data_IF_328300204420
#
_entry.id   IF_328300204420
#
_cell.length_a   1.000
_cell.length_b   1.000
_cell.length_c   1.000
_cell.angle_alpha   90.00
_cell.angle_beta   90.00
_cell.angle_gamma   90.00
#
_symmetry.space_group_name_H-M   'P 1'
#
loop_
_entity.id
_entity.type
_entity.pdbx_description
1 polymer ?
#
# COMPACT_ATOMS: atom_id res chain seq x y z
N UNK A 1 -11.58 17.68 -8.99
CA UNK A 1 -12.30 18.52 -8.17
C UNK A 1 -12.31 19.99 -8.92
N UNK A 2 -12.98 20.84 -9.04
CA UNK A 2 -12.65 22.44 -9.46
C UNK A 2 -13.41 23.35 -8.01
N UNK A 3 -12.38 23.93 -7.56
CA UNK A 3 -12.80 24.75 -6.20
C UNK A 3 -13.53 26.07 -7.42
N UNK A 4 -14.88 26.70 -6.96
CA UNK A 4 -15.79 27.82 -7.72
C UNK A 4 -15.99 28.38 -5.76
N UNK A 5 -15.25 29.72 -5.93
CA UNK A 5 -15.78 30.37 -4.91
C UNK A 5 -16.31 31.41 -5.93
N UNK A 6 -17.55 31.14 -5.21
CA UNK A 6 -18.55 32.97 -5.58
C UNK A 6 -18.55 33.83 -4.73
N UNK A 7 -18.31 35.33 -5.15
CA UNK A 7 -18.34 36.35 -4.48
C UNK A 7 -19.69 36.86 -5.31
N UNK A 8 -20.66 37.49 -4.63
CA UNK A 8 -22.23 38.04 -5.72
C UNK A 8 -21.40 39.55 -5.51
N UNK A 9 -20.98 40.47 -6.45
CA UNK A 9 -21.33 41.79 -6.72
C UNK A 9 -21.55 42.18 -8.13
N UNK A 10 -22.26 43.10 -8.22
CA UNK A 10 -23.15 44.36 -9.25
C UNK A 10 -22.26 44.92 -10.09
N UNK A 11 -22.34 45.33 -11.31
CA UNK A 11 -21.90 46.25 -12.34
C UNK A 11 -20.46 46.13 -12.88
N UNK A 12 -21.19 46.67 -14.47
CA UNK A 12 -20.07 46.15 -15.46
C UNK A 12 -19.13 47.48 -15.73
N UNK A 13 -17.71 47.55 -16.34
CA UNK A 13 -17.36 48.32 -16.39
C UNK A 13 -16.27 47.91 -17.65
N UNK A 14 -16.11 47.46 -18.53
CA UNK A 14 -15.35 46.68 -19.23
C UNK A 14 -14.00 47.55 -19.41
N UNK A 15 -12.47 47.45 -19.41
CA UNK A 15 -11.87 48.19 -20.01
C UNK A 15 -10.49 47.04 -20.73
N UNK A 16 -9.65 47.96 -21.26
CA UNK A 16 -8.73 47.59 -22.94
C UNK A 16 -7.36 46.41 -22.02
N UNK A 17 -7.50 45.52 -22.92
CA UNK A 17 -6.12 44.90 -23.27
C UNK A 17 -5.20 45.14 -23.46
N UNK A 18 -3.87 45.16 -22.75
CA UNK A 18 -2.62 45.48 -23.04
C UNK A 18 -2.01 44.23 -23.28
N UNK A 19 -1.49 44.54 -24.70
CA UNK A 19 -0.32 43.80 -25.55
C UNK A 19 0.83 44.01 -25.30
N UNK A 20 1.18 43.20 -24.44
CA UNK A 20 2.93 43.18 -24.17
C UNK A 20 3.53 42.32 -25.34
N UNK A 21 4.15 42.30 -25.87
CA UNK A 21 5.28 41.41 -26.45
C UNK A 21 6.55 40.77 -25.81
N UNK A 22 6.35 40.05 -25.32
CA UNK A 22 6.78 38.78 -24.78
C UNK A 22 6.72 37.44 -25.67
N UNK A 23 7.99 37.03 -26.08
CA UNK A 23 8.28 35.80 -26.91
C UNK A 23 7.26 34.61 -26.46
N UNK A 24 6.58 34.16 -27.56
CA UNK A 24 5.31 33.11 -26.82
C UNK A 24 5.91 31.86 -26.79
N UNK A 25 7.19 31.53 -27.32
CA UNK A 25 7.60 30.36 -27.38
C UNK A 25 8.93 29.84 -26.74
N UNK A 26 9.33 31.26 -25.81
CA UNK A 26 10.36 31.40 -25.20
C UNK A 26 9.28 30.98 -23.71
N UNK A 27 8.41 31.71 -23.74
CA UNK A 27 7.46 31.61 -22.47
C UNK A 27 6.75 30.18 -22.25
N UNK A 28 6.75 29.79 -23.69
CA UNK A 28 6.16 28.24 -23.29
C UNK A 28 6.90 27.11 -22.74
N UNK A 29 8.44 27.39 -23.14
CA UNK A 29 9.27 26.54 -22.57
C UNK A 29 9.69 26.67 -21.52
N UNK A 30 9.68 28.00 -20.98
CA UNK A 30 9.92 28.24 -19.34
C UNK A 30 9.04 27.43 -18.67
N UNK A 31 7.65 27.36 -19.04
CA UNK A 31 6.11 26.90 -18.36
C UNK A 31 6.34 25.35 -18.52
N UNK A 32 6.96 24.83 -19.76
CA UNK A 32 6.50 23.96 -19.99
C UNK A 32 8.06 22.88 -18.87
N UNK A 33 9.57 23.72 -18.78
CA UNK A 33 10.67 22.85 -17.99
C UNK A 33 9.75 23.55 -16.11
N UNK A 34 9.00 24.25 -16.07
CA UNK A 34 8.41 24.50 -14.80
C UNK A 34 7.73 23.11 -14.50
N UNK A 35 6.60 22.91 -15.09
CA UNK A 35 5.88 21.99 -15.17
C UNK A 35 6.22 20.29 -15.27
N UNK A 36 7.55 20.35 -15.93
CA UNK A 36 8.33 19.09 -15.93
C UNK A 36 8.69 18.09 -14.61
N UNK A 37 8.21 17.70 -14.10
CA UNK A 37 8.20 17.08 -12.49
C UNK A 37 8.29 15.36 -12.88
N UNK A 38 8.63 14.76 -11.43
CA UNK A 38 8.83 13.34 -11.76
C UNK A 38 7.04 12.99 -11.88
N UNK A 39 6.37 11.87 -12.43
CA UNK A 39 5.17 11.46 -12.33
C UNK A 39 4.45 11.06 -10.93
N UNK A 40 3.59 11.98 -10.56
CA UNK A 40 3.14 11.70 -8.84
C UNK A 40 2.65 10.18 -8.92
N UNK A 41 3.08 10.04 -7.93
CA UNK A 41 2.84 8.16 -7.53
C UNK A 41 0.94 9.05 -6.93
N UNK A 42 0.67 7.83 -7.15
CA UNK A 42 -1.21 8.10 -7.28
C UNK A 42 -1.85 8.14 -6.26
N UNK A 43 -2.67 8.82 -5.54
CA UNK A 43 -3.25 8.45 -4.46
C UNK A 43 -4.05 7.09 -4.25
N UNK A 44 -3.87 5.98 -2.74
CA UNK A 44 -4.43 5.04 -3.11
C UNK A 44 -6.19 5.24 -3.65
N UNK A 45 -6.54 4.86 -4.57
CA UNK A 45 -8.06 5.07 -4.90
C UNK A 45 -8.76 3.88 -4.46
N UNK A 46 -10.40 4.38 -3.92
CA UNK A 46 -10.60 3.44 -3.20
C UNK A 46 -11.82 2.82 -4.59
N UNK A 47 -11.67 3.19 -5.69
CA UNK A 47 -12.24 2.51 -6.82
C UNK A 47 -11.52 2.36 -7.98
N UNK A 48 -11.53 1.55 -8.73
CA UNK A 48 -11.18 1.70 -10.00
C UNK A 48 -11.60 2.46 -10.70
N UNK A 49 -9.48 2.69 -11.82
CA UNK A 49 -10.25 3.59 -12.57
C UNK A 49 -10.45 2.96 -13.74
N UNK A 50 -11.64 4.21 -14.83
CA UNK A 50 -11.75 3.86 -16.02
C UNK A 50 -10.50 4.13 -16.99
N UNK A 51 -9.91 3.96 -18.38
CA UNK A 51 -8.76 4.58 -19.27
C UNK A 51 -9.69 5.33 -19.77
N UNK A 52 -10.92 5.69 -20.42
CA UNK A 52 -11.65 7.00 -20.47
C UNK A 52 -12.00 7.68 -19.71
N UNK A 53 -12.46 9.06 -19.39
CA UNK A 53 -13.43 9.60 -18.82
C UNK A 53 -14.56 9.50 -18.92
N UNK A 54 -14.97 9.10 -17.55
CA UNK A 54 -16.54 8.66 -17.59
C UNK A 54 -17.35 9.84 -18.24
N UNK A 55 -16.93 11.45 -18.04
CA UNK A 55 -17.88 12.56 -18.03
C UNK A 55 -18.46 12.43 -16.77
N UNK A 56 -18.61 11.69 -16.09
CA UNK A 56 -19.52 11.81 -14.72
C UNK A 56 -18.30 11.73 -13.31
N UNK A 57 -18.89 12.94 -12.79
CA UNK A 57 -18.40 13.41 -11.48
C UNK A 57 -19.25 13.89 -10.89
N UNK A 58 -18.81 13.08 -9.26
CA UNK A 58 -19.69 13.86 -8.24
C UNK A 58 -19.26 14.56 -7.32
N UNK A 59 -19.98 15.91 -6.84
CA UNK A 59 -19.71 17.49 -6.27
C UNK A 59 -19.72 16.99 -4.75
N UNK A 60 -19.06 16.99 -4.01
CA UNK A 60 -18.98 17.22 -2.72
C UNK A 60 -18.93 18.90 -2.09
N UNK A 61 -19.70 19.18 -1.91
CA UNK A 61 -19.91 20.70 -1.12
C UNK A 61 -19.40 20.52 0.48
N UNK A 62 -17.95 21.09 0.95
CA UNK A 62 -18.32 21.33 2.61
C UNK A 62 -18.46 22.70 2.68
N UNK A 63 -18.80 23.20 3.68
CA UNK A 63 -18.58 24.45 4.62
C UNK A 63 -17.63 24.23 5.20
N UNK A 64 -16.77 25.55 5.09
CA UNK A 64 -16.07 26.12 6.12
C UNK A 64 -16.48 26.91 7.56
N UNK A 65 -16.47 26.53 8.82
CA UNK A 65 -17.44 27.30 9.60
C UNK A 65 -16.77 28.87 9.80
N UNK A 66 -17.24 29.63 10.81
CA UNK A 66 -17.13 30.82 10.63
C UNK A 66 -15.62 31.08 11.15
N UNK A 67 -15.22 30.33 11.66
CA UNK A 67 -13.87 30.26 12.20
C UNK A 67 -12.97 30.31 11.21
N UNK A 68 -12.50 29.13 10.69
CA UNK A 68 -12.18 28.85 9.59
C UNK A 68 -11.94 29.49 8.34
N UNK A 69 -12.97 30.09 8.10
CA UNK A 69 -13.30 31.45 7.20
C UNK A 69 -12.17 33.19 7.76
N UNK A 70 -12.67 33.04 9.18
CA UNK A 70 -11.68 34.15 9.27
C UNK A 70 -10.16 34.26 9.77
N UNK A 71 -9.86 33.09 10.51
CA UNK A 71 -8.14 32.86 10.43
C UNK A 71 -7.43 32.70 8.94
N UNK A 72 -8.06 32.58 8.27
CA UNK A 72 -7.10 32.39 6.62
C UNK A 72 -6.98 34.29 6.43
N UNK A 73 -7.77 34.99 6.58
CA UNK A 73 -7.95 36.12 6.36
C UNK A 73 -7.03 37.02 6.75
N UNK A 74 -6.82 36.80 8.36
CA UNK A 74 -5.85 37.15 9.35
C UNK A 74 -4.57 36.68 8.52
N UNK A 75 -3.94 35.57 8.79
CA UNK A 75 -2.63 34.91 8.17
C UNK A 75 -2.61 35.49 6.69
N UNK A 76 -3.43 35.95 5.58
CA UNK A 76 -3.19 36.49 4.80
C UNK A 76 -2.46 37.76 4.79
N UNK A 77 -3.17 38.78 5.89
CA UNK A 77 -2.56 39.72 6.11
C UNK A 77 -1.38 40.23 6.35
N UNK A 78 -1.00 38.69 8.09
CA UNK A 78 0.09 38.76 8.24
C UNK A 78 1.59 38.49 7.57
N UNK A 79 1.20 37.22 6.58
CA UNK A 79 2.17 36.44 5.84
C UNK A 79 2.02 37.24 4.36
N UNK A 80 1.62 38.40 4.07
CA UNK A 80 1.64 39.16 3.06
C UNK A 80 1.04 37.90 1.75
N UNK A 81 0.33 36.91 2.10
CA UNK A 81 -0.02 36.13 1.73
C UNK A 81 -1.96 36.29 0.45
N UNK A 82 -2.02 35.93 -0.60
CA UNK A 82 -3.37 35.94 -0.81
C UNK A 82 -4.47 34.57 -0.84
N UNK A 83 -5.59 34.63 -0.08
CA UNK A 83 -6.10 33.53 0.06
C UNK A 83 -6.29 32.37 -0.70
N UNK A 84 -5.90 32.36 -2.39
CA UNK A 84 -6.10 31.39 -3.15
C UNK A 84 -4.58 31.12 -3.01
N UNK A 85 -3.31 31.61 -2.86
CA UNK A 85 -1.81 31.19 -2.39
C UNK A 85 -2.11 30.13 -1.33
N UNK A 86 -2.56 30.59 -0.30
CA UNK A 86 -3.22 30.22 1.10
C UNK A 86 -3.93 28.35 0.69
N UNK A 87 -4.56 28.53 0.62
CA UNK A 87 -5.92 27.12 0.00
C UNK A 87 -5.26 26.49 -1.28
N UNK A 88 -4.38 26.94 -1.91
CA UNK A 88 -3.46 26.47 -3.14
C UNK A 88 -2.61 25.46 -2.04
N UNK A 89 -1.93 26.08 -1.08
CA UNK A 89 -0.91 25.34 -0.39
C UNK A 89 -1.44 24.23 0.73
N UNK A 90 -2.76 24.69 1.44
CA UNK A 90 -3.21 23.97 2.25
C UNK A 90 -3.40 22.29 1.38
N UNK A 91 -4.29 22.67 -0.21
CA UNK A 91 -4.12 21.59 -1.48
C UNK A 91 -3.18 21.04 -1.14
N UNK A 92 -2.32 21.43 -1.56
CA UNK A 92 -0.89 20.72 -2.12
C UNK A 92 -0.06 20.20 -0.74
N UNK A 93 -0.31 20.99 0.45
CA UNK A 93 0.08 19.85 1.55
C UNK A 93 -0.88 18.76 1.75
N UNK A 94 -2.73 18.54 2.04
CA UNK A 94 -2.92 18.01 1.87
C UNK A 94 -2.66 16.75 0.84
N UNK A 95 -2.53 17.00 -0.51
CA UNK A 95 -1.55 15.62 -1.56
C UNK A 95 -0.69 15.43 -1.15
N UNK A 96 0.47 15.86 -0.52
CA UNK A 96 1.66 15.58 0.31
C UNK A 96 1.56 14.42 1.15
N UNK A 97 0.30 14.39 2.25
CA UNK A 97 -0.50 13.89 3.39
C UNK A 97 -0.92 12.80 2.69
N UNK A 98 -1.15 12.70 1.74
CA UNK A 98 -2.46 11.84 1.47
C UNK A 98 -1.56 10.52 0.70
N UNK A 99 -0.95 10.93 -0.02
CA UNK A 99 -0.06 10.46 -1.60
C UNK A 99 1.72 10.15 -1.28
N UNK A 100 1.92 10.92 -0.36
CA UNK A 100 3.73 11.07 -0.33
C UNK A 100 4.59 11.68 -1.02
N UNK A 101 3.81 12.02 -2.05
CA UNK A 101 4.18 12.81 -3.42
C UNK A 101 4.95 14.24 -2.97
N UNK A 102 6.21 14.56 -3.32
CA UNK A 102 6.71 15.57 -2.59
C UNK A 102 7.14 16.33 -3.76
N UNK A 103 6.71 16.03 -5.12
CA UNK A 103 6.75 16.62 -6.45
C UNK A 103 5.65 16.65 -7.23
N UNK A 104 4.39 17.84 -7.13
CA UNK A 104 3.63 17.75 -8.19
C UNK A 104 3.02 19.21 -8.66
N UNK A 105 2.54 18.90 -9.48
CA UNK A 105 1.57 19.92 -10.67
C UNK A 105 0.01 20.31 -10.35
N UNK A 106 -0.55 21.22 -10.14
CA UNK A 106 -1.51 21.70 -9.64
C UNK A 106 -2.10 22.35 -10.91
N UNK A 107 -3.47 22.28 -11.75
CA UNK A 107 -3.48 22.85 -12.60
C UNK A 107 -4.88 24.04 -12.24
N UNK A 108 -4.63 24.93 -12.61
CA UNK A 108 -5.63 26.41 -11.72
C UNK A 108 -6.32 27.35 -12.91
N UNK A 109 -7.63 27.14 -12.73
CA UNK A 109 -8.46 28.09 -13.93
C UNK A 109 -7.90 29.67 -13.68
N UNK A 110 -7.95 29.91 -14.88
CA UNK A 110 -7.26 31.52 -14.70
C UNK A 110 -9.40 32.15 -15.38
N UNK A 111 -9.17 33.58 -14.44
CA UNK A 111 -10.79 34.12 -14.96
C UNK A 111 -11.23 34.52 -16.34
N UNK A 112 -10.18 34.79 -17.08
CA UNK A 112 -10.32 35.53 -18.26
C UNK A 112 -10.55 34.34 -19.72
N UNK A 113 -10.32 33.23 -19.29
CA UNK A 113 -10.27 32.44 -21.06
C UNK A 113 -10.00 30.84 -19.95
N UNK A 114 -10.38 29.88 -20.80
CA UNK A 114 -10.45 28.38 -20.78
C UNK A 114 -8.92 27.40 -20.80
N UNK A 115 -8.35 28.60 -19.93
CA UNK A 115 -7.09 28.62 -20.18
C UNK A 115 -6.61 27.96 -18.46
N UNK A 116 -5.88 26.94 -18.58
CA UNK A 116 -5.30 26.48 -16.74
C UNK A 116 -3.81 26.75 -16.75
N UNK A 117 -3.58 27.34 -15.81
CA UNK A 117 -2.12 27.53 -15.16
C UNK A 117 -1.61 26.20 -14.31
N UNK A 118 -0.74 25.95 -15.13
CA UNK A 118 0.16 24.66 -14.06
C UNK A 118 1.14 25.43 -12.75
N UNK A 119 1.15 25.15 -11.58
CA UNK A 119 1.38 25.69 -11.01
C UNK A 119 2.50 24.31 -10.10
N UNK A 120 3.53 24.12 -10.41
CA UNK A 120 4.31 22.65 -9.87
C UNK A 120 5.06 23.20 -8.51
N UNK A 121 4.80 22.35 -7.77
CA UNK A 121 4.98 23.01 -5.90
C UNK A 121 5.38 21.45 -5.15
N UNK A 122 6.91 21.41 -4.97
CA UNK A 122 7.36 21.13 -4.31
C UNK A 122 7.22 20.70 -2.48
N UNK A 123 7.45 19.67 -2.08
CA UNK A 123 7.49 19.72 -0.37
C UNK A 123 8.24 19.15 0.24
N UNK A 124 9.19 19.70 0.74
CA UNK A 124 10.63 19.50 1.37
C UNK A 124 10.10 18.30 3.10
N UNK A 125 10.70 17.82 3.39
CA UNK A 125 10.55 17.00 4.61
C UNK A 125 10.44 18.31 5.79
N UNK A 126 11.00 18.96 5.75
CA UNK A 126 11.54 20.15 6.77
C UNK A 126 11.07 21.31 6.47
N UNK A 127 9.73 21.56 5.23
CA UNK A 127 8.67 22.68 4.94
C UNK A 127 7.90 22.48 6.17
N UNK A 128 7.87 23.93 6.64
CA UNK A 128 6.76 24.46 7.75
C UNK A 128 5.60 24.53 6.59
N UNK A 129 4.31 24.73 7.08
CA UNK A 129 3.07 25.14 5.76
C UNK A 129 3.54 26.78 5.49
N UNK A 130 4.43 28.02 6.50
CA UNK A 130 4.09 28.82 6.57
C UNK A 130 4.82 28.75 4.97
N UNK A 131 6.42 28.30 4.99
CA UNK A 131 7.56 27.71 4.09
C UNK A 131 6.69 27.64 2.88
N UNK A 132 5.70 26.15 2.83
CA UNK A 132 5.15 25.98 1.35
C UNK A 132 4.02 27.18 0.87
N UNK A 133 3.38 27.93 1.79
CA UNK A 133 2.82 29.48 1.29
C UNK A 133 3.52 30.08 0.76
N UNK A 134 4.60 30.68 1.12
CA UNK A 134 5.55 31.25 0.26
C UNK A 134 6.14 31.03 -0.90
N UNK A 135 6.60 29.63 -0.92
CA UNK A 135 6.90 28.44 -2.02
C UNK A 135 5.47 28.67 -3.38
N UNK A 136 4.72 28.24 -2.61
CA UNK A 136 3.54 28.18 -3.84
C UNK A 136 3.20 30.15 -4.32
N UNK A 137 3.36 30.99 -2.95
CA UNK A 137 3.32 32.46 -3.60
C UNK A 137 4.39 32.90 -5.06
N UNK A 138 5.60 32.33 -4.80
CA UNK A 138 6.56 32.40 -5.68
C UNK A 138 6.25 31.64 -7.14
N UNK A 139 6.18 30.33 -6.72
CA UNK A 139 5.53 29.74 -8.43
C UNK A 139 4.75 30.05 -8.70
N UNK A 140 3.82 30.81 -8.14
CA UNK A 140 1.89 31.35 -8.98
C UNK A 140 2.45 32.55 -9.13
N UNK A 141 3.52 33.61 -8.76
CA UNK A 141 3.87 34.99 -9.50
C UNK A 141 4.36 34.45 -10.53
N UNK A 142 5.59 33.32 -10.72
CA UNK A 142 6.09 33.28 -11.72
C UNK A 142 5.39 32.63 -13.35
N UNK A 143 4.39 31.72 -12.59
CA UNK A 143 3.51 31.43 -13.56
C UNK A 143 3.02 31.66 -14.24
N UNK A 144 1.98 32.87 -13.52
CA UNK A 144 0.86 34.27 -13.74
C UNK A 144 1.76 34.86 -14.64
N UNK A 145 3.32 35.50 -14.50
CA UNK A 145 3.97 36.33 -15.45
C UNK A 145 3.50 35.48 -16.70
N UNK A 146 3.67 34.23 -17.56
CA UNK A 146 3.34 33.20 -18.41
C UNK A 146 2.11 33.29 -18.92
N UNK A 147 0.98 33.52 -18.11
CA UNK A 147 -0.58 33.51 -18.64
C UNK A 147 -0.83 32.79 -19.77
N UNK A 148 -0.45 34.16 -20.21
CA UNK A 148 -0.75 34.39 -22.24
C UNK A 148 -0.34 33.31 -23.00
N UNK A 149 -0.05 32.55 -22.31
CA UNK A 149 0.53 31.08 -23.13
C UNK A 149 -0.61 29.85 -22.97
N UNK A 150 -1.48 29.56 -24.47
CA UNK A 150 -2.45 28.71 -24.19
C UNK A 150 -1.76 27.37 -23.51
N UNK A 151 -2.59 26.67 -23.10
CA UNK A 151 -2.44 25.43 -22.17
C UNK A 151 -2.00 23.95 -23.06
N UNK A 152 -2.73 23.88 -24.45
CA UNK A 152 -2.17 23.02 -25.55
C UNK A 152 -0.36 23.47 -26.15
N UNK A 153 0.19 24.28 -25.55
CA UNK A 153 1.12 24.86 -26.05
C UNK A 153 1.81 23.78 -24.72
N UNK A 154 1.76 24.24 -23.85
CA UNK A 154 2.79 23.74 -22.69
C UNK A 154 2.38 22.16 -22.79
N UNK A 155 1.09 21.52 -22.97
CA UNK A 155 1.24 20.33 -23.19
C UNK A 155 1.89 19.79 -24.48
N UNK A 156 1.80 20.53 -25.69
CA UNK A 156 2.57 19.76 -26.65
C UNK A 156 4.42 19.69 -26.38
N UNK A 157 4.70 20.52 -25.34
CA UNK A 157 6.10 20.47 -24.74
C UNK A 157 6.45 19.28 -24.03
N UNK A 158 5.12 18.85 -23.59
CA UNK A 158 5.12 17.76 -22.25
C UNK A 158 5.17 16.58 -22.98
N UNK A 159 6.02 15.34 -22.84
CA UNK A 159 5.34 13.93 -22.92
C UNK A 159 4.40 13.54 -21.94
N UNK A 160 3.42 12.87 -22.39
CA UNK A 160 2.39 12.30 -22.19
C UNK A 160 2.79 11.73 -20.88
N UNK A 161 2.20 12.20 -19.53
CA UNK A 161 1.77 11.67 -18.36
C UNK A 161 0.67 11.83 -17.42
N UNK A 162 0.33 10.84 -16.82
CA UNK A 162 -0.87 10.64 -16.54
C UNK A 162 -1.27 11.45 -15.19
N UNK A 163 -2.54 12.37 -15.52
CA UNK A 163 -2.90 12.63 -15.06
C UNK A 163 -4.18 12.45 -13.30
N UNK A 164 -3.46 13.10 -12.12
CA UNK A 164 -4.06 12.34 -10.80
C UNK A 164 -5.38 12.87 -10.82
N UNK A 165 -6.42 12.61 -9.77
CA UNK A 165 -7.85 13.04 -8.99
C UNK A 165 -7.67 12.45 -7.66
N UNK A 166 -7.01 12.66 -6.78
CA UNK A 166 -7.54 11.99 -5.52
C UNK A 166 -8.67 12.37 -4.81
N UNK A 167 -9.13 12.15 -3.87
CA UNK A 167 -10.52 12.39 -2.90
C UNK A 167 -9.87 13.19 -1.97
N UNK A 168 -10.20 14.24 -1.35
CA UNK A 168 -9.61 14.92 -0.64
C UNK A 168 -10.65 15.23 0.89
N UNK A 169 -11.65 14.57 0.70
CA UNK A 169 -13.04 15.64 1.62
C UNK A 169 -12.27 15.21 3.19
N UNK A 170 -12.74 16.26 4.04
CA UNK A 170 -12.29 15.71 5.30
C UNK A 170 -10.82 16.33 5.33
N UNK A 171 -9.95 15.31 5.33
CA UNK A 171 -8.37 15.58 5.54
C UNK A 171 -7.79 17.21 5.33
N UNK A 172 -8.23 17.87 3.63
CA UNK A 172 -8.07 19.43 3.59
C UNK A 172 -8.70 20.55 4.76
N UNK A 173 -9.78 20.19 4.99
CA UNK A 173 -10.10 20.53 6.30
C UNK A 173 -9.20 21.19 7.33
N UNK A 174 -8.81 19.68 8.12
CA UNK A 174 -7.63 19.21 8.89
C UNK A 174 -6.79 20.14 8.34
N UNK A 175 -5.81 19.85 7.65
CA UNK A 175 -4.62 20.04 7.02
C UNK A 175 -4.62 22.13 7.38
N UNK A 176 -5.53 22.33 6.37
CA UNK A 176 -6.03 23.85 6.45
C UNK A 176 -6.11 24.28 8.25
N UNK A 177 -7.38 23.68 8.83
CA UNK A 177 -7.13 24.57 9.84
C UNK A 177 -5.99 24.35 11.14
N UNK A 178 -4.97 23.37 11.13
CA UNK A 178 -3.66 23.15 11.85
C UNK A 178 -2.75 23.65 11.29
N UNK A 179 -2.63 24.21 10.09
CA UNK A 179 -1.54 24.88 9.02
C UNK A 179 -1.90 25.97 9.19
N UNK A 180 -3.14 27.42 9.51
CA UNK A 180 -3.65 28.11 10.10
C UNK A 180 -3.40 28.66 11.47
N UNK A 181 -3.06 27.51 12.31
CA UNK A 181 -3.38 27.50 13.96
C UNK A 181 -1.52 27.82 14.24
N UNK A 182 -0.97 26.84 13.41
CA UNK A 182 0.32 26.74 13.79
C UNK A 182 1.26 26.61 12.67
N UNK A 183 1.56 27.71 11.95
CA UNK A 183 2.36 27.97 10.67
C UNK A 183 3.48 27.18 10.78
N UNK A 184 4.18 27.40 11.48
CA UNK A 184 5.80 26.71 11.72
C UNK A 184 5.86 25.10 11.66
N UNK A 185 4.19 24.40 11.94
CA UNK A 185 4.84 22.91 12.20
C UNK A 185 4.91 22.58 10.79
N UNK A 186 5.47 21.43 10.88
CA UNK A 186 6.24 20.62 9.59
C UNK A 186 5.03 20.17 8.86
N UNK A 187 4.86 20.29 7.02
CA UNK A 187 3.84 19.59 6.41
C UNK A 187 4.10 18.17 6.76
N UNK A 188 5.36 17.36 7.04
CA UNK A 188 5.06 16.34 6.82
C UNK A 188 4.73 15.30 8.24
N UNK A 189 4.69 16.15 9.20
CA UNK A 189 3.97 15.55 10.63
C UNK A 189 2.85 16.14 11.00
N UNK A 190 1.96 17.37 10.09
CA UNK A 190 0.71 17.47 10.41
C UNK A 190 0.07 16.22 10.70
N UNK A 191 -0.42 15.96 11.78
CA UNK A 191 -1.65 14.65 12.10
C UNK A 191 -2.74 14.79 11.32
N UNK A 192 -2.98 13.57 10.86
CA UNK A 192 -4.88 13.39 9.84
C UNK A 192 -5.31 12.32 11.16
N UNK A 193 -6.09 12.98 11.51
CA UNK A 193 -6.97 12.26 12.70
C UNK A 193 -8.58 11.89 12.55
N UNK A 194 -9.01 13.03 11.38
CA UNK A 194 -10.70 12.75 10.91
C UNK A 194 -10.73 11.49 10.52
N UNK A 195 -10.90 10.49 10.30
CA UNK A 195 -11.20 9.31 9.70
C UNK A 195 -10.81 7.77 10.86
N UNK A 196 -9.87 8.42 12.07
CA UNK A 196 -9.72 7.44 12.52
C UNK A 196 -10.55 6.42 13.49
N UNK A 197 -11.36 6.81 13.48
CA UNK A 197 -12.69 6.29 13.89
C UNK A 197 -13.15 5.38 13.47
N UNK A 198 -13.37 4.97 12.03
CA UNK A 198 -13.51 4.09 10.89
C UNK A 198 -12.69 3.18 11.22
N UNK A 199 -11.81 3.26 11.37
CA UNK A 199 -10.86 1.98 11.66
C UNK A 199 -11.13 1.44 12.54
N UNK A 200 -11.70 1.61 13.98
CA UNK A 200 -12.16 1.13 15.08
C UNK A 200 -13.61 0.31 14.56
N UNK A 201 -14.24 1.17 14.19
CA UNK A 201 -15.79 0.35 13.06
C UNK A 201 -15.32 -0.47 11.85
N UNK A 202 -14.39 -1.03 11.57
CA UNK A 202 -13.73 -1.72 11.34
C UNK A 202 -13.33 -2.76 11.99
N UNK A 203 -12.57 -2.87 13.14
CA UNK A 203 -12.28 -4.09 13.74
C UNK A 203 -10.28 -4.08 13.94
N UNK A 204 -10.35 -2.93 13.52
CA UNK A 204 -8.81 -2.96 12.35
C UNK A 204 -7.68 -2.20 13.98
N UNK A 205 -8.46 -1.71 15.19
CA UNK A 205 -7.04 -0.93 15.99
C UNK A 205 -7.27 -2.56 17.12
N UNK A 206 -8.06 -3.37 17.26
CA UNK A 206 -8.04 -4.51 18.12
C UNK A 206 -7.19 -5.34 17.47
N UNK A 207 -6.29 -6.23 18.64
CA UNK A 207 -5.69 -7.06 18.00
C UNK A 207 -6.72 -8.50 18.75
N UNK A 208 -7.22 -9.81 17.76
CA UNK A 208 -8.06 -10.39 17.58
C UNK A 208 -7.85 -11.42 18.37
N UNK A 209 -7.94 -11.89 20.13
CA UNK A 209 -7.53 -13.11 20.69
C UNK A 209 -7.55 -14.58 20.17
N UNK A 210 -7.47 -15.31 20.32
CA UNK A 210 -7.18 -16.65 19.97
C UNK A 210 -6.86 -17.73 21.43
N UNK A 211 -7.64 -18.40 21.83
CA UNK A 211 -7.08 -19.06 22.55
C UNK A 211 -6.05 -20.65 22.09
N UNK A 212 -5.24 -20.37 22.15
CA UNK A 212 -4.41 -21.77 21.80
C UNK A 212 -3.62 -21.62 22.94
N UNK A 213 -2.69 -23.35 23.07
CA UNK A 213 -1.78 -23.54 24.16
C UNK A 213 -0.20 -22.90 23.79
N UNK A 214 -0.17 -21.85 24.22
CA UNK A 214 1.11 -20.84 24.15
C UNK A 214 1.93 -21.11 24.99
N UNK A 215 1.79 -21.70 26.10
CA UNK A 215 2.50 -22.70 26.51
C UNK A 215 3.44 -23.92 26.37
N UNK A 216 2.32 -24.76 25.31
CA UNK A 216 2.75 -25.77 24.67
C UNK A 216 4.07 -25.53 23.36
N UNK A 217 5.37 -26.12 23.51
CA UNK A 217 5.78 -26.15 22.44
C UNK A 217 5.37 -27.07 21.26
N UNK A 218 5.98 -26.81 20.04
CA UNK A 218 5.94 -28.30 18.98
C UNK A 218 6.03 -29.42 19.44
N UNK A 219 6.92 -29.33 20.07
CA UNK A 219 7.81 -31.01 20.48
C UNK A 219 6.67 -31.52 21.71
N UNK A 220 5.82 -30.80 22.48
CA UNK A 220 4.75 -31.17 23.45
C UNK A 220 3.76 -31.41 22.54
N UNK A 221 3.13 -30.79 21.39
CA UNK A 221 2.31 -30.76 20.85
C UNK A 221 2.21 -32.20 19.88
N UNK A 222 3.59 -33.06 19.38
CA UNK A 222 4.05 -33.70 17.96
C UNK A 222 3.65 -34.96 19.14
N UNK A 223 4.50 -34.76 20.62
CA UNK A 223 4.55 -35.93 21.85
C UNK A 223 2.64 -36.56 21.98
N UNK A 224 2.26 -35.57 21.62
CA UNK A 224 0.80 -35.82 22.28
C UNK A 224 0.14 -36.63 20.77
N UNK A 225 0.55 -36.05 19.70
CA UNK A 225 0.27 -36.73 18.54
C UNK A 225 0.66 -37.98 18.18
N UNK A 226 1.89 -38.27 18.59
CA UNK A 226 2.61 -39.59 18.53
C UNK A 226 1.46 -40.59 19.46
N UNK A 227 1.28 -40.31 20.54
CA UNK A 227 0.56 -41.29 22.04
C UNK A 227 -1.11 -41.62 21.26
N UNK A 228 -1.62 -40.54 20.69
CA UNK A 228 -2.56 -40.54 19.97
C UNK A 228 -3.29 -41.46 18.51
N UNK A 229 -1.82 -41.31 17.51
CA UNK A 229 -1.74 -41.93 16.49
C UNK A 229 -0.50 -42.49 15.97
N UNK A 230 -0.04 -43.14 16.81
CA UNK A 230 1.63 -43.85 16.77
C UNK A 230 1.69 -44.39 14.93
N UNK A 231 1.27 -44.97 14.83
CA UNK A 231 0.99 -45.83 13.44
C UNK A 231 0.22 -44.84 12.28
N UNK A 232 0.18 -43.87 12.11
CA UNK A 232 -0.22 -42.70 11.06
C UNK A 232 0.92 -42.54 10.56
N UNK A 233 0.76 -42.35 8.70
CA UNK A 233 2.12 -42.01 8.11
C UNK A 233 2.32 -39.74 8.68
N UNK A 234 3.53 -39.57 9.20
CA UNK A 234 3.59 -38.52 9.02
C UNK A 234 4.63 -37.55 8.30
N UNK A 235 5.49 -38.17 7.59
CA UNK A 235 6.35 -38.18 6.78
C UNK A 235 6.27 -38.31 5.87
N UNK A 236 6.53 -37.96 4.57
CA UNK A 236 6.55 -38.50 2.70
C UNK A 236 7.36 -37.59 2.58
N UNK A 237 8.41 -38.37 1.69
CA UNK A 237 9.19 -37.83 0.48
C UNK A 237 8.62 -38.11 -0.79
N UNK A 238 8.65 -37.24 -1.69
CA UNK A 238 7.56 -36.69 -3.12
C UNK A 238 8.67 -37.51 -4.18
N UNK A 239 9.93 -37.57 -3.58
CA UNK A 239 10.96 -38.21 -4.82
C UNK A 239 10.88 -39.62 -4.66
N UNK A 240 10.51 -40.60 -3.39
CA UNK A 240 10.93 -41.95 -3.24
C UNK A 240 9.74 -42.64 -2.57
N UNK A 241 9.98 -44.13 -2.66
CA UNK A 241 8.94 -44.54 -1.31
C UNK A 241 9.52 -44.74 -0.19
N UNK A 242 10.03 -43.48 0.37
CA UNK A 242 10.31 -43.42 1.85
C UNK A 242 8.85 -42.81 2.60
N UNK A 243 9.14 -43.01 3.68
CA UNK A 243 7.95 -42.51 4.53
C UNK A 243 7.91 -43.08 6.03
N UNK A 244 7.56 -41.84 7.10
CA UNK A 244 7.44 -42.25 8.57
C UNK A 244 6.39 -42.33 9.02
N UNK A 245 6.12 -42.95 10.07
CA UNK A 245 4.69 -42.96 10.94
C UNK A 245 5.41 -42.04 12.00
N UNK A 246 4.18 -41.45 12.73
CA UNK A 246 4.46 -40.30 13.90
C UNK A 246 5.57 -41.30 14.84
N UNK A 247 5.21 -42.94 15.54
CA UNK A 247 6.28 -43.71 16.12
C UNK A 247 7.95 -43.78 15.50
N UNK A 248 7.91 -43.86 14.71
CA UNK A 248 8.61 -44.33 13.82
C UNK A 248 9.82 -42.46 13.77
N UNK A 249 9.18 -41.57 13.44
CA UNK A 249 9.77 -40.01 13.78
C UNK A 249 9.92 -40.14 15.37
N UNK A 250 9.57 -40.32 15.63
CA UNK A 250 9.44 -39.93 17.74
C UNK A 250 10.57 -40.46 17.24
N UNK A 251 11.20 -42.11 17.44
CA UNK A 251 12.19 -43.50 17.51
C UNK A 251 13.46 -42.69 17.04
N UNK A 252 13.70 -42.37 15.89
CA UNK A 252 14.34 -41.59 14.85
C UNK A 252 15.42 -40.14 15.35
N UNK A 253 14.21 -39.30 15.76
CA UNK A 253 14.72 -38.06 16.13
C UNK A 253 15.41 -37.69 17.86
N UNK A 254 14.92 -39.38 18.60
CA UNK A 254 15.37 -39.21 20.02
C UNK A 254 16.97 -39.96 20.17
N UNK A 255 16.96 -40.58 18.64
CA UNK A 255 18.63 -41.14 18.45
C UNK A 255 19.64 -39.66 18.65
N UNK A 256 19.67 -38.64 17.94
CA UNK A 256 19.48 -37.34 17.36
C UNK A 256 19.61 -36.59 18.96
N UNK A 257 20.89 -36.47 19.30
CA UNK A 257 21.35 -35.63 20.95
C UNK A 257 21.98 -34.28 20.63
N UNK A 258 21.84 -33.07 20.18
CA UNK A 258 22.32 -32.18 19.69
C UNK A 258 22.42 -31.19 20.95
N UNK A 259 23.62 -30.66 21.18
CA UNK A 259 24.05 -30.01 22.36
C UNK A 259 23.99 -28.49 22.47
N UNK A 260 24.37 -28.19 20.98
CA UNK A 260 24.62 -26.84 20.48
C UNK A 260 23.85 -26.35 19.36
N UNK A 261 23.28 -25.35 19.10
CA UNK A 261 22.59 -25.02 17.79
C UNK A 261 23.43 -25.33 17.03
N UNK A 262 22.54 -25.75 15.63
CA UNK A 262 22.99 -26.54 14.39
C UNK A 262 22.75 -25.94 12.99
N UNK A 263 23.28 -25.75 12.25
CA UNK A 263 23.58 -25.51 11.15
C UNK A 263 23.02 -27.00 10.54
N UNK A 264 22.39 -26.65 9.57
CA UNK A 264 21.32 -27.66 8.77
C UNK A 264 21.40 -27.45 7.26
N UNK A 265 22.22 -28.19 6.80
CA UNK A 265 22.96 -27.71 4.97
C UNK A 265 22.04 -29.75 4.88
N UNK A 266 21.08 -29.60 4.40
CA UNK A 266 20.77 -30.86 3.54
C UNK A 266 19.53 -31.05 2.93
N UNK A 267 19.01 -31.64 1.88
CA UNK A 267 18.36 -31.40 0.92
C UNK A 267 16.55 -32.09 1.36
N UNK A 268 15.94 -31.83 1.20
CA UNK A 268 14.75 -31.65 1.08
C UNK A 268 14.86 -33.67 1.58
N UNK A 269 14.27 -34.38 2.23
CA UNK A 269 14.11 -35.39 2.95
C UNK A 269 13.38 -35.98 4.36
N UNK A 270 13.27 -37.22 4.36
CA UNK A 270 12.77 -37.80 5.66
C UNK A 270 13.38 -37.29 6.55
N UNK A 271 14.96 -37.63 6.20
CA UNK A 271 15.95 -37.70 7.65
C UNK A 271 16.12 -35.96 8.17
N UNK A 272 16.32 -34.73 6.52
CA UNK A 272 16.38 -34.24 7.36
C UNK A 272 15.09 -33.41 8.26
N UNK A 273 14.02 -33.54 8.05
CA UNK A 273 12.56 -33.75 9.21
C UNK A 273 13.14 -34.49 10.25
N UNK A 274 13.58 -35.92 10.55
CA UNK A 274 14.49 -36.25 11.74
C UNK A 274 15.23 -35.01 12.19
N UNK A 275 16.37 -34.70 11.75
CA UNK A 275 17.32 -33.95 12.16
C UNK A 275 16.36 -32.62 12.94
N UNK A 276 15.31 -32.06 12.45
CA UNK A 276 14.89 -30.58 12.68
C UNK A 276 14.35 -30.88 13.73
N UNK A 277 13.33 -32.19 13.97
CA UNK A 277 12.47 -32.38 15.16
C UNK A 277 13.74 -32.92 16.23
N UNK A 278 14.49 -33.52 16.15
CA UNK A 278 15.72 -33.82 16.92
C UNK A 278 16.23 -32.39 17.55
N UNK A 279 16.87 -31.43 16.88
CA UNK A 279 17.41 -30.13 17.11
C UNK A 279 16.37 -29.56 17.89
N UNK A 280 14.95 -29.32 17.77
CA UNK A 280 14.07 -29.35 18.50
C UNK A 280 13.56 -30.17 19.72
N UNK A 281 13.47 -31.20 19.81
CA UNK A 281 13.73 -31.93 21.46
C UNK A 281 14.80 -31.98 22.30
N UNK A 282 15.63 -31.42 21.46
CA UNK A 282 17.05 -31.02 22.21
C UNK A 282 16.70 -29.11 22.98
N UNK A 283 15.27 -28.82 22.44
CA UNK A 283 15.66 -27.12 23.05
C UNK A 283 16.05 -26.28 22.18
N UNK A 284 16.76 -26.91 20.93
CA UNK A 284 17.75 -26.05 20.32
C UNK A 284 17.32 -25.49 18.82
N UNK A 285 17.55 -24.05 18.23
CA UNK A 285 17.30 -23.38 16.97
C UNK A 285 18.13 -24.09 15.97
N UNK A 286 17.55 -24.33 14.90
CA UNK A 286 18.33 -24.74 13.86
C UNK A 286 18.59 -23.29 12.68
N UNK A 287 19.95 -23.20 12.02
CA UNK A 287 19.97 -22.81 10.99
C UNK A 287 19.75 -22.92 9.75
N UNK A 288 19.22 -22.80 8.67
CA UNK A 288 18.56 -23.86 7.57
C UNK A 288 20.21 -22.66 6.34
N UNK A 289 20.69 -23.80 6.19
CA UNK A 289 21.87 -23.48 5.01
C UNK A 289 21.44 -24.07 3.85
N UNK A 290 21.55 -23.17 2.45
CA UNK A 290 20.95 -23.16 1.05
C UNK A 290 21.37 -24.62 0.46
N UNK A 291 20.90 -25.53 -0.02
CA UNK A 291 22.06 -26.53 -0.63
C UNK A 291 21.59 -26.09 -2.47
N UNK A 292 21.01 -25.33 -2.75
CA UNK A 292 21.15 -24.53 -4.06
C UNK A 292 19.47 -25.49 -4.79
N UNK A 293 18.76 -24.74 -5.31
CA UNK A 293 17.29 -25.15 -6.04
C UNK A 293 17.51 -25.71 -7.13
N UNK A 294 16.69 -27.01 -7.61
CA UNK A 294 16.32 -26.90 -8.59
C UNK A 294 14.93 -27.48 -8.66
N UNK A 295 13.60 -26.48 -9.19
CA UNK A 295 12.20 -27.52 -8.86
C UNK A 295 12.16 -28.69 -9.67
N UNK A 296 12.31 -29.96 -9.46
CA UNK A 296 11.67 -31.01 -9.87
C UNK A 296 9.94 -30.59 -10.44
N UNK A 297 9.66 -31.78 -11.48
CA UNK A 297 8.45 -31.12 -12.13
C UNK A 297 7.33 -31.12 -10.74
N UNK A 298 6.90 -30.03 -10.30
CA UNK A 298 5.88 -29.82 -9.30
C UNK A 298 4.82 -30.75 -9.55
N UNK A 299 4.20 -30.74 -10.94
CA UNK A 299 3.52 -31.71 -11.42
C UNK A 299 3.40 -33.62 -10.55
N UNK A 300 4.58 -33.63 -10.43
CA UNK A 300 4.69 -35.36 -9.64
C UNK A 300 4.47 -34.93 -8.28
N UNK A 301 4.46 -33.49 -7.33
CA UNK A 301 4.43 -33.36 -5.93
C UNK A 301 3.00 -33.23 -5.79
N UNK A 302 2.67 -32.54 -6.57
CA UNK A 302 0.83 -31.97 -6.43
C UNK A 302 -0.35 -33.10 -7.32
N UNK A 303 0.50 -33.94 -7.49
CA UNK A 303 -0.83 -35.10 -8.21
C UNK A 303 -1.31 -35.40 -7.14
N UNK A 304 -2.45 -36.09 -7.51
CA UNK A 304 -3.80 -37.26 -6.75
C UNK A 304 -2.85 -38.13 -6.13
N UNK A 305 -1.74 -38.44 -6.65
CA UNK A 305 -1.06 -39.45 -6.14
C UNK A 305 -0.31 -39.11 -4.50
N UNK A 306 -0.48 -38.44 -4.76
CA UNK A 306 0.73 -37.65 -3.33
C UNK A 306 -0.38 -37.25 -2.07
N UNK A 307 -1.42 -37.37 -2.21
CA UNK A 307 -2.97 -36.27 -1.56
C UNK A 307 -2.46 -35.24 -0.62
N UNK A 308 -1.53 -34.44 -1.80
CA UNK A 308 -1.71 -33.02 -1.39
C UNK A 308 -2.99 -32.22 -1.41
N UNK A 309 -3.57 -31.78 0.02
CA UNK A 309 -4.73 -31.26 0.00
C UNK A 309 -4.72 -29.86 0.51
N UNK A 310 -2.99 -29.15 1.01
CA UNK A 310 -2.71 -27.68 1.51
C UNK A 310 -1.44 -27.75 1.34
N UNK A 311 -1.29 -26.65 0.38
CA UNK A 311 0.17 -26.07 0.18
C UNK A 311 0.41 -24.46 0.26
N UNK A 312 2.02 -24.40 0.21
CA UNK A 312 2.26 -22.69 0.60
C UNK A 312 2.94 -22.67 -1.34
N UNK A 313 2.76 -22.00 -2.22
CA UNK A 313 3.48 -21.42 -3.05
C UNK A 313 3.88 -19.92 -3.66
N UNK A 314 4.83 -19.69 -3.89
CA UNK A 314 5.44 -18.40 -4.33
C UNK A 314 4.35 -17.91 -5.05
N UNK A 315 4.18 -16.60 -5.34
CA UNK A 315 3.16 -16.23 -6.72
C UNK A 315 4.02 -16.48 -7.87
N UNK A 316 5.31 -16.48 -7.68
CA UNK A 316 6.03 -16.76 -9.25
C UNK A 316 5.58 -18.01 -9.45
N UNK A 317 5.97 -18.78 -8.56
CA UNK A 317 5.42 -20.68 -8.51
C UNK A 317 4.03 -20.51 -9.21
N UNK A 318 3.31 -20.66 -8.38
CA UNK A 318 1.98 -20.34 -8.72
C UNK A 318 1.65 -19.96 -10.29
N UNK A 319 2.34 -18.98 -10.48
CA UNK A 319 2.25 -18.56 -12.06
C UNK A 319 2.26 -19.55 -12.94
N UNK A 320 3.93 -19.79 -12.78
CA UNK A 320 3.99 -21.31 -13.13
C UNK A 320 3.42 -22.37 -13.79
N UNK A 321 2.82 -22.94 -12.08
CA UNK A 321 1.86 -23.86 -12.57
C UNK A 321 0.74 -23.50 -13.00
N UNK A 322 0.32 -22.79 -13.22
CA UNK A 322 -1.27 -21.90 -13.81
C UNK A 322 -0.57 -22.25 -15.43
N UNK A 323 0.19 -21.86 -15.65
CA UNK A 323 0.77 -22.03 -16.94
C UNK A 323 0.75 -23.42 -17.82
N UNK A 324 1.94 -24.37 -17.12
CA UNK A 324 2.24 -25.66 -17.39
C UNK A 324 1.65 -26.99 -16.88
N UNK A 325 0.60 -26.70 -15.71
CA UNK A 325 0.18 -27.90 -14.71
C UNK A 325 -1.12 -27.42 -13.97
N UNK A 326 -1.93 -26.66 -14.72
CA UNK A 326 -2.99 -26.01 -13.68
C UNK A 326 -4.29 -27.24 -12.95
N UNK A 327 -3.87 -28.14 -13.66
CA UNK A 327 -4.66 -29.90 -13.13
C UNK A 327 -4.45 -30.39 -11.68
N UNK A 328 -2.77 -29.58 -11.48
CA UNK A 328 -2.34 -30.14 -10.34
C UNK A 328 -2.46 -29.53 -9.27
N UNK A 329 -3.60 -28.25 -9.66
CA UNK A 329 -3.61 -27.53 -8.34
C UNK A 329 -5.42 -27.85 -7.94
N UNK A 330 -6.12 -28.81 -8.65
CA UNK A 330 -7.72 -29.45 -8.44
C UNK A 330 -7.77 -29.83 -7.32
N UNK A 331 -6.62 -30.40 -6.83
CA UNK A 331 -7.05 -31.62 -5.52
C UNK A 331 -7.02 -30.83 -3.87
N UNK A 332 -6.85 -29.36 -3.94
CA UNK A 332 -6.09 -28.56 -2.98
C UNK A 332 -7.54 -28.54 -2.43
N UNK A 333 -7.41 -28.09 -1.22
CA UNK A 333 -8.68 -27.88 -0.44
C UNK A 333 -8.24 -26.28 0.37
N UNK A 334 -6.45 -25.87 0.40
CA UNK A 334 -6.25 -25.07 0.75
C UNK A 334 -4.90 -24.50 0.32
N UNK A 335 -4.69 -23.34 -0.82
CA UNK A 335 -3.36 -22.47 -0.94
C UNK A 335 -3.47 -21.51 -0.36
N UNK A 336 -1.99 -21.51 -0.18
CA UNK A 336 -1.15 -19.89 0.28
C UNK A 336 -0.52 -19.37 -0.23
N UNK A 337 -0.76 -18.66 -1.09
CA UNK A 337 0.39 -17.83 -2.28
C UNK A 337 1.28 -16.17 -1.21
N UNK A 338 2.34 -16.73 -1.21
CA UNK A 338 2.87 -15.68 -0.01
C UNK A 338 4.63 -15.59 -0.01
N UNK A 339 4.74 -14.49 -0.27
CA UNK A 339 6.10 -13.85 -0.01
C UNK A 339 6.56 -12.99 -1.01
N UNK A 340 5.51 -12.92 -2.19
CA UNK A 340 5.80 -11.42 -3.03
C UNK A 340 4.24 -10.95 -3.32
N UNK A 341 4.10 -9.80 -4.13
CA UNK A 341 2.59 -9.57 -4.44
C UNK A 341 1.73 -10.44 -5.32
N UNK A 342 0.76 -11.16 -5.23
CA UNK A 342 -0.14 -11.89 -6.15
C UNK A 342 -1.18 -10.74 -6.75
N UNK A 343 -0.81 -11.41 -8.19
CA UNK A 343 -1.56 -10.59 -9.53
C UNK A 343 -3.11 -11.29 -9.16
N UNK A 344 -3.36 -10.39 -9.43
CA UNK A 344 -5.12 -10.50 -9.78
C UNK A 344 -5.42 -11.73 -10.45
N UNK A 345 -4.85 -11.53 -11.24
CA UNK A 345 -5.43 -12.47 -12.76
C UNK A 345 -5.13 -14.15 -12.41
N UNK A 346 -3.48 -14.25 -11.86
CA UNK A 346 -3.34 -15.81 -11.56
C UNK A 346 -3.85 -15.88 -10.06
N UNK A 347 -4.10 -14.90 -9.59
CA UNK A 347 -5.57 -15.54 -8.47
C UNK A 347 -7.28 -16.09 -8.62
N UNK A 348 -7.33 -14.96 -9.73
CA UNK A 348 -8.56 -15.17 -10.13
C UNK A 348 -8.98 -16.76 -11.00
N UNK A 349 -7.50 -16.89 -12.11
CA UNK A 349 -7.28 -18.45 -12.65
C UNK A 349 -7.10 -19.60 -11.88
N UNK A 350 -6.77 -19.65 -10.63
CA UNK A 350 -6.15 -20.38 -9.43
C UNK A 350 -7.53 -20.64 -8.71
N UNK A 351 -8.31 -19.53 -8.38
CA UNK A 351 -9.96 -19.84 -7.45
C UNK A 351 -10.53 -20.13 -8.63
N UNK A 352 -10.72 -20.20 -10.06
CA UNK A 352 -11.06 -21.33 -11.14
C UNK A 352 -10.90 -22.75 -10.84
N UNK A 353 -10.22 -23.19 -10.56
CA UNK A 353 -9.29 -24.58 -10.68
C UNK A 353 -9.30 -25.08 -9.18
N UNK A 354 -9.57 -24.34 -7.93
CA UNK A 354 -8.94 -24.95 -6.86
C UNK A 354 -10.85 -25.28 -6.17
N UNK A 355 -10.87 -25.97 -5.82
CA UNK A 355 -12.34 -26.32 -5.37
C UNK A 355 -12.15 -25.21 -3.72
N UNK A 356 -11.21 -25.70 -2.99
CA UNK A 356 -10.95 -24.97 -1.88
C UNK A 356 -9.84 -23.73 -1.70
N UNK A 357 -10.12 -22.99 -1.00
CA UNK A 357 -9.47 -22.12 -0.24
C UNK A 357 -8.30 -21.26 -0.81
N UNK A 358 -7.99 -19.99 -1.46
CA UNK A 358 -7.07 -19.25 -2.04
C UNK A 358 -6.59 -18.24 -0.66
N UNK A 359 -5.65 -18.24 -0.11
CA UNK A 359 -5.46 -17.69 0.76
C UNK A 359 -4.01 -16.68 0.42
N UNK A 360 -3.99 -15.24 0.00
CA UNK A 360 -3.18 -14.45 0.22
C UNK A 360 -1.92 -14.29 1.44
N UNK A 361 -1.07 -14.61 1.89
CA UNK A 361 -0.51 -14.36 2.58
C UNK A 361 0.71 -13.05 2.58
N UNK A 362 0.64 -12.81 3.74
CA UNK A 362 2.06 -11.65 4.34
C UNK A 362 2.29 -11.91 5.69
N UNK A 363 3.83 -11.81 5.45
CA UNK A 363 4.71 -11.34 7.18
C UNK A 363 6.60 -11.52 6.46
N UNK A 364 6.69 -10.76 7.14
CA UNK A 364 8.25 -10.58 7.07
C UNK A 364 9.26 -11.73 8.00
N UNK A 365 10.13 -12.08 7.39
CA UNK A 365 11.31 -13.37 8.26
C UNK A 365 10.45 -13.19 9.89
N UNK A 366 11.31 -11.29 10.17
CA UNK A 366 10.85 -11.41 11.65
C UNK A 366 9.51 -11.70 12.55
N UNK A 367 8.46 -11.51 11.78
CA UNK A 367 7.54 -11.70 12.56
C UNK A 367 6.67 -13.00 12.03
N UNK A 368 7.48 -14.11 12.15
CA UNK A 368 7.36 -15.49 12.10
C UNK A 368 6.41 -15.73 10.96
N UNK A 369 6.94 -15.84 9.59
CA UNK A 369 6.06 -16.44 8.94
C UNK A 369 5.19 -15.52 8.08
N UNK A 370 3.77 -15.36 9.07
CA UNK A 370 2.63 -14.71 8.57
C UNK A 370 2.02 -13.59 9.44
N UNK A 371 1.88 -12.68 9.38
CA UNK A 371 1.40 -11.70 9.62
C UNK A 371 0.39 -11.37 9.61
N UNK A 372 -0.39 -11.23 8.62
CA UNK A 372 -1.71 -10.91 7.43
C UNK A 372 -1.79 -11.79 6.40
N UNK A 373 -3.75 -12.24 6.37
CA UNK A 373 -3.75 -13.07 5.81
C UNK A 373 -5.19 -12.71 5.20
N UNK A 374 -5.30 -13.35 3.61
CA UNK A 374 -6.35 -12.69 2.73
C UNK A 374 -6.99 -13.91 2.25
N UNK A 375 -8.10 -14.32 2.45
CA UNK A 375 -9.19 -15.04 1.94
C UNK A 375 -9.36 -14.56 0.41
N UNK A 376 -9.23 -14.98 -0.19
CA UNK A 376 -9.73 -14.48 -1.76
C UNK A 376 -11.08 -15.21 -2.58
N UNK A 377 -11.90 -13.92 -1.84
CA UNK A 377 -13.39 -14.75 -2.64
C UNK A 377 -13.39 -14.23 -4.19
N UNK A 378 -14.28 -15.35 -4.99
CA UNK A 378 -14.29 -16.00 -6.42
C UNK A 378 -14.36 -14.64 -7.13
N UNK A 379 -15.26 -13.52 -6.57
CA UNK A 379 -15.63 -12.63 -7.76
C UNK A 379 -14.74 -10.97 -6.86
N UNK A 380 -13.54 -11.15 -6.54
CA UNK A 380 -12.53 -10.07 -6.36
C UNK A 380 -12.21 -9.38 -6.84
N UNK A 381 -12.74 -8.23 -6.99
CA UNK A 381 -12.47 -6.79 -7.61
C UNK A 381 -11.58 -6.30 -6.65
N UNK A 382 -9.85 -6.39 -7.12
CA UNK A 382 -8.90 -5.84 -7.15
C UNK A 382 -8.59 -4.49 -7.61
N UNK A 383 -9.05 -3.23 -7.49
CA UNK A 383 -8.71 -2.28 -7.66
C UNK A 383 -7.35 -1.65 -7.67
N UNK A 384 -6.66 -1.75 -6.10
CA UNK A 384 -5.04 -1.21 -6.27
C UNK A 384 -4.31 -2.25 -6.12
N UNK A 385 -4.48 -3.56 -7.07
CA UNK A 385 -4.30 -5.11 -6.45
C UNK A 385 -4.91 -5.69 -5.81
N UNK A 386 -3.68 -6.88 -5.38
CA UNK A 386 -4.40 -7.93 -4.78
C UNK A 386 -4.29 -7.32 -2.95
N UNK A 387 -5.36 -7.60 -2.16
CA UNK A 387 -4.88 -7.63 -0.85
C UNK A 387 -4.41 -8.08 0.12
N UNK A 388 -3.13 -7.56 1.17
CA UNK A 388 -2.65 -8.75 1.61
C UNK A 388 -3.23 -9.08 3.50
N UNK A 389 -4.16 -8.19 3.53
CA UNK A 389 -5.59 -8.48 4.68
C UNK A 389 -5.49 -7.89 5.81
N UNK A 390 -6.13 -8.96 6.73
CA UNK A 390 -6.21 -8.73 7.89
C UNK A 390 -5.14 -9.37 8.91
N UNK A 391 -4.89 -8.99 9.81
CA UNK A 391 -3.57 -9.31 10.78
C UNK A 391 -4.29 -11.04 11.22
N UNK A 392 -3.28 -12.16 11.39
CA UNK A 392 -3.74 -13.01 11.66
C UNK A 392 -3.99 -13.11 13.94
N UNK A 393 -5.03 -14.14 14.42
CA UNK A 393 -5.11 -13.77 15.64
C UNK A 393 -3.90 -14.17 16.37
N UNK A 394 -3.99 -13.02 17.18
CA UNK A 394 -2.49 -12.30 18.33
C UNK A 394 -1.12 -11.69 17.40
N UNK A 395 -2.02 -11.31 16.70
CA UNK A 395 -1.12 -9.83 15.66
C UNK A 395 -1.72 -9.19 15.51
N UNK A 396 -1.16 -8.15 15.52
CA UNK A 396 -1.45 -6.28 14.95
C UNK A 396 -1.17 -6.31 13.72
N UNK A 397 -1.34 -5.37 12.84
CA UNK A 397 -0.58 -4.76 11.58
C UNK A 397 -1.73 -3.54 11.52
N UNK A 398 -0.53 -2.36 11.80
CA UNK A 398 -1.28 -1.24 11.68
C UNK A 398 -0.71 -0.56 10.45
N UNK A 399 -1.04 0.36 9.87
CA UNK A 399 -0.59 1.29 8.62
C UNK A 399 -0.37 2.51 9.85
N UNK A 400 1.31 3.15 9.76
CA UNK A 400 1.62 4.54 10.54
C UNK A 400 2.68 5.43 9.89
N UNK A 401 1.89 6.84 10.32
CA UNK A 401 3.21 8.03 9.75
C UNK A 401 4.52 7.69 9.95
N UNK A 402 5.34 8.99 9.52
CA UNK A 402 6.69 8.76 10.20
C UNK A 402 7.05 9.11 11.36
N UNK A 403 6.20 9.58 12.21
CA UNK A 403 6.18 9.53 13.52
C UNK A 403 5.37 8.68 14.11
N UNK A 404 5.04 6.95 13.75
CA UNK A 404 4.59 6.33 14.36
C UNK A 404 2.60 6.38 14.88
N UNK A 405 2.66 7.28 14.44
CA UNK A 405 0.81 7.75 14.44
C UNK A 405 -0.14 7.02 13.42
N UNK A 406 -0.78 6.36 13.69
CA UNK A 406 -2.19 5.71 12.55
C UNK A 406 -2.89 6.85 12.12
N UNK A 407 -2.99 6.29 10.67
CA UNK A 407 -3.26 6.96 9.31
C UNK A 407 -4.52 6.47 8.81
N UNK A 408 -5.41 7.25 8.36
CA UNK A 408 -7.18 6.99 8.42
C UNK A 408 -6.81 6.02 7.29
N UNK A 409 -8.10 5.36 6.80
CA UNK A 409 -8.15 4.81 5.83
C UNK A 409 -7.88 5.73 4.04
N UNK A 410 -6.98 4.81 3.28
CA UNK A 410 -6.92 5.38 1.74
C UNK A 410 -5.55 6.32 2.14
N UNK A 411 -4.87 6.60 3.59
CA UNK A 411 -4.26 7.44 3.37
C UNK A 411 -2.78 6.32 3.34
N UNK A 412 -1.73 6.81 2.70
CA UNK A 412 -0.71 5.95 2.76
C UNK A 412 0.42 5.80 3.83
N UNK A 413 1.10 5.19 4.48
CA UNK A 413 1.80 5.04 5.17
C UNK A 413 3.00 3.97 5.49
N UNK A 414 3.45 3.71 6.23
CA UNK A 414 4.47 2.53 6.73
C UNK A 414 3.25 1.52 7.43
N UNK A 415 3.86 0.52 6.90
CA UNK A 415 3.22 -0.80 7.69
C UNK A 415 4.42 -1.19 9.03
N UNK A 416 3.48 -1.04 9.96
CA UNK A 416 4.13 -1.62 11.42
C UNK A 416 3.74 -2.85 11.90
N UNK A 417 4.07 -3.84 12.62
CA UNK A 417 3.61 -4.85 13.02
C UNK A 417 3.88 -4.77 14.67
N UNK A 418 2.89 -5.56 15.34
CA UNK A 418 2.89 -5.91 17.28
C UNK A 418 2.98 -7.56 16.85
N UNK A 419 3.56 -8.47 17.33
CA UNK A 419 3.63 -9.47 17.43
C UNK A 419 3.34 -10.01 19.00
#
# INVERSE_FOLDING_TARGET
>A
MAFRLYKRQQDGIKRPIYHNGRDRAASARVLAGAARGKPARRAALLQARSAIPSGKAQVHHFALDDQLYKEPQAFCQTHQATPFVVLLAAFRATHYRLTGVDDATIATPIHSNTNLLCVRTTVELEDSFHALVQRVQQTNSAASSNQDVAFQKIVSELRPGAADRSRLDGAATEIFGRGLKTPEALVSTLPLTQGLSALADMGLTDVAGTDYLRDSSVVELFRREVSLSPSAVTVKNAYSSSQLTYAELERQSDQLAPETMVAVLAPRSCETIVALLAILKANLAYLPLDVNVPVGPLESILSAREAVRSCMLTPALLKQCLASAPSALSSLELLFAAGDRLDPRDAAQAKGIIEGDLVNGYGPTENTTFSAIYKVPANQKCVNGMPIAVAISNSGAFIMDPQQRLVPPGVMGRAGGAC
#
